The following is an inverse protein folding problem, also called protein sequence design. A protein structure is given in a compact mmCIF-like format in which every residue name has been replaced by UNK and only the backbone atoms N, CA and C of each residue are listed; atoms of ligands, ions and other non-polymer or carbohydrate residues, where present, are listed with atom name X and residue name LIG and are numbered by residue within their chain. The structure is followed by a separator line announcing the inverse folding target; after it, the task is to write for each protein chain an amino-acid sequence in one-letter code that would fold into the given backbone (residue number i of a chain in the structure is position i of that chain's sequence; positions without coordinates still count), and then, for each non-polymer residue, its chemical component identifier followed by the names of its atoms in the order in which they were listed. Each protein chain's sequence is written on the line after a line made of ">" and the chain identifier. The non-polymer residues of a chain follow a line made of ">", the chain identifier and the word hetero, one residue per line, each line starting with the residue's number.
data_IF_628492066379
#
_entry.id   IF_628492066379
#
_cell.length_a   1.000
_cell.length_b   1.000
_cell.length_c   1.000
_cell.angle_alpha   90.00
_cell.angle_beta   90.00
_cell.angle_gamma   90.00
#
_symmetry.space_group_name_H-M   'P 1'
#
loop_
_entity.id
_entity.type
_entity.pdbx_description
1 polymer ?
#
# COMPACT_ATOMS: atom_id res chain seq x y z
N UNK A 1 -1.53 -33.03 25.99
CA UNK A 1 -1.69 -32.41 24.50
C UNK A 1 -2.17 -31.08 25.24
N UNK A 2 -1.85 -30.21 25.12
CA UNK A 2 -2.23 -28.66 25.82
C UNK A 2 -2.99 -28.73 24.52
N UNK A 3 -3.92 -27.86 24.93
CA UNK A 3 -5.34 -26.86 24.19
C UNK A 3 -4.74 -25.67 23.73
N UNK A 4 -4.18 -24.82 22.85
CA UNK A 4 -4.06 -23.84 22.27
C UNK A 4 -5.08 -23.17 22.30
N UNK A 5 -5.22 -22.03 23.18
CA UNK A 5 -6.74 -20.78 22.84
C UNK A 5 -6.39 -19.96 21.74
N UNK A 6 -6.95 -19.65 20.99
CA UNK A 6 -7.20 -18.75 20.00
C UNK A 6 -7.35 -17.30 20.53
N UNK A 7 -6.84 -16.52 21.13
CA UNK A 7 -7.27 -15.13 21.73
C UNK A 7 -6.93 -14.21 20.75
N UNK A 8 -8.22 -13.99 20.13
CA UNK A 8 -8.85 -12.91 19.89
C UNK A 8 -7.68 -12.72 18.56
N UNK A 9 -7.77 -13.44 17.21
CA UNK A 9 -7.23 -12.80 15.73
C UNK A 9 -7.24 -11.88 15.81
N UNK A 10 -6.35 -10.76 16.02
CA UNK A 10 -6.99 -9.15 15.08
C UNK A 10 -6.51 -9.61 13.63
N UNK A 11 -6.88 -9.56 12.71
CA UNK A 11 -6.37 -9.66 11.44
C UNK A 11 -5.91 -8.18 11.23
N UNK A 12 -4.83 -7.91 11.83
CA UNK A 12 -4.32 -6.28 11.92
C UNK A 12 -2.78 -6.81 11.33
N UNK A 13 -2.48 -7.48 9.81
CA UNK A 13 -1.38 -6.72 9.63
C UNK A 13 -1.98 -5.72 8.51
N UNK A 14 -1.95 -3.89 8.71
CA UNK A 14 -2.57 -3.61 7.72
C UNK A 14 -1.97 -3.10 6.53
N UNK A 15 -1.06 -4.10 6.26
CA UNK A 15 -0.60 -4.05 5.14
C UNK A 15 0.05 -5.81 4.24
N UNK A 16 -0.53 -5.87 3.34
CA UNK A 16 0.22 -7.47 3.15
C UNK A 16 1.37 -7.34 1.64
N UNK A 17 2.53 -8.20 2.41
CA UNK A 17 3.70 -7.66 1.97
C UNK A 17 5.01 -7.02 2.62
N UNK A 18 6.09 -6.88 2.08
CA UNK A 18 7.21 -6.08 2.95
C UNK A 18 6.59 -4.90 2.87
N UNK A 19 6.99 -3.78 4.05
CA UNK A 19 7.33 -2.75 4.27
C UNK A 19 7.59 -1.80 2.94
N UNK A 20 6.66 -0.72 2.46
CA UNK A 20 7.21 0.17 1.25
C UNK A 20 6.21 -0.33 -0.09
N UNK A 21 6.03 -2.02 0.26
CA UNK A 21 5.35 -1.99 -1.39
C UNK A 21 4.14 -2.20 -1.34
N UNK A 22 3.47 -2.91 -2.58
CA UNK A 22 1.70 -2.62 -2.57
C UNK A 22 1.48 -3.37 -3.51
N UNK A 23 1.57 -5.06 -3.34
CA UNK A 23 1.84 -5.77 -3.83
C UNK A 23 0.17 -6.27 -4.63
N UNK A 24 -0.53 -5.56 -3.87
CA UNK A 24 -2.46 -6.34 -4.07
C UNK A 24 -3.69 -5.22 -4.12
N UNK A 25 -4.58 -5.16 -4.45
CA UNK A 25 -5.41 -4.28 -4.60
C UNK A 25 -6.05 -3.91 -3.10
N UNK A 26 -6.24 -2.84 -2.73
CA UNK A 26 -6.67 -2.31 -1.70
C UNK A 26 -5.26 -2.98 -0.08
N UNK A 27 -4.18 -3.23 -0.26
CA UNK A 27 -3.12 -3.19 0.43
C UNK A 27 -2.90 -4.43 1.46
N UNK A 28 -4.05 -4.80 1.32
CA UNK A 28 -4.06 -5.96 2.64
C UNK A 28 -5.57 -6.81 1.97
N UNK A 29 -5.58 -7.93 2.51
CA UNK A 29 -7.33 -9.00 2.51
C UNK A 29 -7.84 -8.18 3.20
N UNK A 30 -7.87 -7.47 4.35
CA UNK A 30 -8.87 -7.00 5.15
C UNK A 30 -9.84 -5.58 4.19
N UNK A 31 -8.40 -5.43 2.63
CA UNK A 31 -9.10 -4.32 2.17
C UNK A 31 -9.40 -2.62 2.72
N UNK A 32 -7.76 -2.54 3.89
CA UNK A 32 -7.76 -1.11 4.67
C UNK A 32 -7.55 -0.45 4.28
N UNK A 33 -6.82 -0.12 2.85
CA UNK A 33 -6.10 0.56 1.96
C UNK A 33 -5.39 1.78 3.15
N UNK A 34 -4.49 1.33 3.77
CA UNK A 34 -3.45 1.04 4.75
C UNK A 34 -2.16 1.00 4.62
N UNK A 35 -1.13 2.21 4.63
CA UNK A 35 0.81 1.78 4.78
C UNK A 35 0.75 2.37 6.36
N UNK A 36 2.09 1.64 5.93
CA UNK A 36 2.46 1.72 7.94
C UNK A 36 3.82 2.82 7.56
N UNK A 37 3.97 3.33 6.25
CA UNK A 37 5.11 4.02 6.31
C UNK A 37 4.88 5.82 6.73
N UNK A 38 5.87 6.40 7.05
CA UNK A 38 5.53 7.86 7.97
C UNK A 38 6.76 8.61 7.69
N UNK A 39 7.50 8.40 6.88
CA UNK A 39 7.85 9.61 6.10
C UNK A 39 7.64 10.93 6.04
N UNK A 40 6.01 10.35 5.62
CA UNK A 40 4.96 11.85 5.23
C UNK A 40 4.30 11.73 5.81
N UNK A 41 4.70 13.42 6.52
CA UNK A 41 3.42 13.12 8.08
C UNK A 41 2.20 14.83 7.61
N UNK A 42 1.55 14.82 8.00
CA UNK A 42 1.17 16.21 8.20
C UNK A 42 1.69 17.48 8.60
N UNK A 43 2.59 17.20 9.00
CA UNK A 43 3.83 18.26 9.41
C UNK A 43 4.73 18.81 8.52
N UNK A 44 5.14 17.61 7.23
CA UNK A 44 5.57 17.91 6.16
C UNK A 44 4.73 17.90 4.61
N UNK A 45 4.01 17.49 4.60
CA UNK A 45 3.53 17.21 3.68
C UNK A 45 3.13 18.51 2.42
N UNK A 46 3.07 19.32 3.21
CA UNK A 46 2.97 20.84 2.37
C UNK A 46 4.65 21.17 1.98
N UNK A 47 5.48 20.52 2.00
CA UNK A 47 6.71 20.51 1.42
C UNK A 47 6.98 19.54 0.05
N UNK A 48 5.68 18.46 -0.39
CA UNK A 48 6.15 17.64 -1.22
C UNK A 48 6.29 18.37 -2.65
N UNK A 49 6.70 17.83 -3.77
CA UNK A 49 7.15 18.64 -4.89
C UNK A 49 6.96 16.96 -6.03
N UNK A 50 6.98 17.31 -7.15
CA UNK A 50 6.45 16.40 -8.32
C UNK A 50 8.07 15.73 -8.21
N UNK A 51 8.71 14.54 -7.95
CA UNK A 51 9.99 13.40 -8.15
C UNK A 51 9.49 13.22 -9.68
N UNK A 52 8.87 12.81 -10.64
CA UNK A 52 8.82 12.41 -11.90
C UNK A 52 7.44 12.37 -12.25
N UNK A 53 7.22 12.57 -13.85
CA UNK A 53 5.93 11.87 -14.23
C UNK A 53 6.19 10.72 -15.57
N UNK A 54 5.47 9.99 -15.96
CA UNK A 54 4.85 9.65 -17.11
C UNK A 54 3.83 9.30 -17.69
N UNK A 55 3.95 9.23 -19.30
CA UNK A 55 2.93 9.26 -20.13
C UNK A 55 2.47 7.51 -20.34
N UNK A 56 0.84 7.45 -19.93
CA UNK A 56 0.88 6.04 -20.71
C UNK A 56 0.29 6.34 -21.78
N UNK A 57 0.58 7.09 -22.66
CA UNK A 57 -0.48 7.29 -23.99
C UNK A 57 -1.71 7.24 -24.41
N UNK A 58 -2.49 6.86 -23.06
CA UNK A 58 -3.85 6.48 -23.77
C UNK A 58 -4.54 7.56 -23.20
N UNK A 59 -6.47 7.73 -23.93
CA UNK A 59 -6.86 8.83 -23.21
C UNK A 59 -8.65 8.59 -22.45
N UNK A 60 -8.49 7.84 -22.69
CA UNK A 60 -9.72 7.31 -21.51
C UNK A 60 -9.40 7.26 -20.48
N UNK A 61 -10.79 6.29 -19.56
CA UNK A 61 -10.72 6.80 -17.77
C UNK A 61 -9.15 5.49 -17.53
N UNK A 62 -8.95 6.27 -16.32
CA UNK A 62 -7.75 5.76 -15.78
C UNK A 62 -8.46 5.10 -14.35
N UNK A 63 -8.72 3.31 -14.23
CA UNK A 63 -9.53 3.02 -13.15
C UNK A 63 -8.07 1.90 -12.24
N UNK A 64 -8.49 1.64 -10.78
CA UNK A 64 -7.69 1.13 -10.78
C UNK A 64 -6.30 1.56 -9.80
N UNK A 65 -5.61 1.01 -9.21
CA UNK A 65 -4.43 1.51 -8.32
C UNK A 65 -2.91 0.90 -9.52
N UNK A 66 -1.93 1.72 -9.10
CA UNK A 66 -0.60 1.18 -9.54
C UNK A 66 -0.09 -0.33 -8.31
N UNK A 67 0.66 -1.23 -9.01
CA UNK A 67 1.13 -2.11 -7.85
C UNK A 67 2.91 -1.87 -8.18
N UNK A 68 3.35 -1.94 -6.82
CA UNK A 68 4.70 -1.54 -6.53
C UNK A 68 5.39 -3.07 -5.73
N UNK A 69 6.07 -3.67 -6.83
CA UNK A 69 6.95 -4.64 -5.80
C UNK A 69 8.53 -5.01 -6.26
N UNK A 70 8.92 -5.00 -5.06
CA UNK A 70 10.33 -4.70 -4.81
C UNK A 70 10.94 -3.47 -5.52
N UNK A 71 11.91 -2.98 -6.45
CA UNK A 71 12.00 -1.77 -6.86
C UNK A 71 11.32 -0.94 -8.19
N UNK A 72 10.13 -1.70 -8.67
CA UNK A 72 9.10 -1.74 -9.82
C UNK A 72 7.61 -1.60 -9.94
N UNK A 73 7.73 -0.41 -10.43
CA UNK A 73 5.59 0.01 -10.44
C UNK A 73 5.25 -0.42 -11.66
N UNK A 74 4.58 -1.18 -11.62
CA UNK A 74 3.26 -1.51 -12.67
C UNK A 74 2.20 -1.00 -13.09
N UNK A 75 2.15 0.14 -14.21
CA UNK A 75 1.26 0.96 -14.32
C UNK A 75 0.32 0.76 -15.88
#
# INVERSE_FOLDING_TARGET
>A
MGTASVSGARIAVAHAGPAGEWQMPAGDYASSRYSELSSITPQNAANLKVAWAFSTGVLRGHEGQPLVVGNTMYV
#
